data_IF_178560538002
#
_entry.id   IF_178560538002
#
_cell.length_a   1.000
_cell.length_b   1.000
_cell.length_c   1.000
_cell.angle_alpha   90.00
_cell.angle_beta   90.00
_cell.angle_gamma   90.00
#
_symmetry.space_group_name_H-M   'P 1'
#
loop_
_entity.id
_entity.type
_entity.pdbx_description
1 polymer ?
#
# COMPACT_ATOMS: atom_id res chain seq x y z
N UNK A 1 10.52 0.67 18.88
CA UNK A 1 9.72 1.08 17.94
C UNK A 1 10.25 2.23 16.93
N UNK A 2 10.60 2.05 15.56
CA UNK A 2 11.30 2.83 14.60
C UNK A 2 10.57 4.19 14.72
N UNK A 3 11.35 5.11 14.16
CA UNK A 3 11.07 6.00 13.82
C UNK A 3 9.67 6.37 12.75
N UNK A 4 9.73 5.30 11.95
CA UNK A 4 8.69 5.32 11.12
C UNK A 4 7.20 5.20 11.38
N UNK A 5 7.09 3.93 12.78
CA UNK A 5 6.10 3.46 12.98
C UNK A 5 5.88 4.88 13.97
N UNK A 6 6.64 5.18 14.86
CA UNK A 6 6.19 6.34 15.69
C UNK A 6 5.46 7.81 14.55
N UNK A 7 6.23 7.75 13.43
CA UNK A 7 5.43 9.00 12.48
C UNK A 7 3.42 8.26 12.43
N UNK A 8 3.83 6.88 11.69
CA UNK A 8 2.46 6.53 11.58
C UNK A 8 1.43 6.56 12.74
N UNK A 9 1.96 6.16 14.03
CA UNK A 9 0.82 6.27 14.78
C UNK A 9 0.36 7.45 15.04
N UNK A 10 1.59 9.28 14.87
CA UNK A 10 1.09 10.13 14.69
C UNK A 10 0.05 10.88 14.21
N UNK A 11 0.13 10.41 12.73
CA UNK A 11 -0.68 10.33 11.69
C UNK A 11 -2.54 9.47 12.07
N UNK A 12 -2.40 8.52 13.24
CA UNK A 12 -3.26 7.51 13.17
C UNK A 12 -3.44 6.71 12.05
N UNK A 13 -2.37 6.33 11.64
CA UNK A 13 -2.08 4.67 10.86
C UNK A 13 -2.08 3.25 11.52
N UNK A 14 -2.23 2.78 11.32
CA UNK A 14 -1.85 1.35 11.93
C UNK A 14 -1.41 0.43 10.79
N UNK A 15 -0.73 -1.06 11.16
CA UNK A 15 -0.59 -1.83 10.14
C UNK A 15 -1.88 -2.77 10.08
N UNK A 16 -1.65 -3.67 8.87
CA UNK A 16 -3.21 -4.34 8.66
C UNK A 16 -2.62 -5.47 9.71
N UNK A 17 -3.65 -6.44 10.35
CA UNK A 17 -3.66 -7.40 10.96
C UNK A 17 -2.62 -8.60 10.26
N UNK A 18 -1.85 -9.59 10.31
CA UNK A 18 -1.28 -10.30 9.87
C UNK A 18 -2.34 -11.78 8.87
N UNK A 19 -1.69 -11.47 7.43
CA UNK A 19 -2.87 -12.29 6.36
C UNK A 19 -1.63 -13.02 5.52
N UNK A 20 -2.15 -13.90 4.94
CA UNK A 20 -1.55 -15.12 4.22
C UNK A 20 -1.57 -14.19 2.50
N UNK A 21 -0.80 -14.19 1.37
CA UNK A 21 -0.94 -13.83 0.96
C UNK A 21 -1.94 -14.62 -0.30
N UNK A 22 -2.39 -13.74 -1.48
CA UNK A 22 -3.49 -14.73 -1.80
C UNK A 22 -3.21 -15.56 -3.28
N UNK A 23 -2.34 -15.40 -3.44
CA UNK A 23 -1.99 -15.91 -4.35
C UNK A 23 -0.67 -17.06 -4.28
N UNK A 24 0.27 -17.78 -5.47
CA UNK A 24 1.08 -18.57 -5.02
C UNK A 24 2.22 -17.65 -5.42
N UNK A 25 2.81 -16.48 -4.64
CA UNK A 25 3.51 -15.56 -4.58
C UNK A 25 4.39 -15.22 -3.43
N UNK A 26 5.59 -14.56 -3.34
CA UNK A 26 6.45 -14.55 -1.89
C UNK A 26 5.77 -12.70 -2.27
N UNK A 27 5.91 -12.35 -0.57
CA UNK A 27 5.23 -10.70 -0.69
C UNK A 27 6.74 -9.65 -0.90
N UNK A 28 7.82 -10.51 -0.77
CA UNK A 28 8.81 -9.92 -0.99
C UNK A 28 10.16 -10.77 -1.72
N UNK A 29 11.15 -10.25 -2.24
CA UNK A 29 12.17 -10.46 -2.39
C UNK A 29 13.50 -9.43 -2.15
N UNK A 30 14.27 -9.99 -1.73
CA UNK A 30 15.66 -9.08 -1.55
C UNK A 30 17.15 -9.80 -2.33
N UNK A 31 17.66 -8.50 -2.92
CA UNK A 31 18.85 -8.68 -3.41
C UNK A 31 19.91 -7.78 -3.62
N UNK A 32 20.49 -8.17 -2.48
CA UNK A 32 21.78 -7.29 -1.81
C UNK A 32 20.98 -6.03 -0.84
N UNK A 33 21.09 -4.97 -1.15
CA UNK A 33 20.42 -3.81 -0.35
C UNK A 33 19.17 -3.43 -0.64
N UNK A 34 18.56 -4.18 -2.06
CA UNK A 34 16.87 -3.57 -2.87
C UNK A 34 16.74 -4.48 -2.82
N UNK A 35 15.02 -4.10 -2.09
CA UNK A 35 14.22 -5.05 -1.66
C UNK A 35 12.80 -4.66 -2.67
N UNK A 36 12.27 -5.91 -3.27
CA UNK A 36 10.92 -5.80 -4.55
C UNK A 36 10.04 -6.52 -3.93
N UNK A 37 8.97 -5.89 -3.39
CA UNK A 37 8.02 -5.88 -2.97
C UNK A 37 6.94 -6.63 -4.46
N UNK A 38 5.86 -7.34 -4.19
CA UNK A 38 4.85 -7.98 -4.68
C UNK A 38 3.58 -6.99 -4.39
N UNK A 39 3.06 -6.87 -6.04
CA UNK A 39 1.89 -6.37 -5.36
C UNK A 39 0.84 -5.80 -4.24
N UNK A 40 0.59 -5.30 -4.05
CA UNK A 40 -0.77 -5.09 -3.33
C UNK A 40 -2.04 -4.69 -3.27
N UNK A 41 -3.42 -5.47 -3.11
CA UNK A 41 -4.58 -4.88 -3.18
C UNK A 41 -5.17 -4.25 -2.02
N UNK A 42 -6.62 -3.20 -2.00
CA UNK A 42 -7.01 -2.85 -0.88
C UNK A 42 -7.57 -3.80 -0.11
N UNK A 43 -7.04 -4.61 0.43
CA UNK A 43 -7.75 -5.64 1.53
C UNK A 43 -7.09 -4.91 3.16
N UNK A 44 -7.84 -5.88 3.63
CA UNK A 44 -7.99 -5.84 5.39
C UNK A 44 -8.64 -6.83 5.80
N UNK A 45 -7.54 -7.91 6.70
CA UNK A 45 -8.10 -8.46 7.71
C UNK A 45 -8.75 -9.87 6.77
N UNK A 46 -8.52 -10.00 5.37
CA UNK A 46 -8.56 -10.96 4.38
C UNK A 46 -9.81 -10.62 3.59
N UNK A 47 -9.99 -9.31 3.86
CA UNK A 47 -11.46 -8.75 3.12
C UNK A 47 -11.12 -7.63 2.26
N UNK A 48 -11.49 -7.61 0.34
CA UNK A 48 -11.03 -6.50 -0.15
C UNK A 48 -12.17 -5.38 0.24
N UNK A 49 -12.19 -4.41 0.28
CA UNK A 49 -12.45 -2.83 0.96
C UNK A 49 -13.29 -2.17 0.15
N UNK A 50 -12.87 -2.43 -0.76
CA UNK A 50 -13.19 -1.39 -1.82
C UNK A 50 -12.94 -2.27 -3.41
N UNK A 51 -14.47 -2.30 -4.16
CA UNK A 51 -14.58 -2.82 -5.54
C UNK A 51 -15.17 -1.79 -6.49
N UNK A 52 -14.84 -2.18 -7.54
CA UNK A 52 -15.66 -1.54 -8.63
C UNK A 52 -14.74 -0.39 -9.30
N UNK A 53 -15.09 -0.15 -10.67
CA UNK A 53 -14.39 0.90 -11.25
C UNK A 53 -14.54 2.08 -10.24
N UNK A 54 -13.36 3.03 -10.61
CA UNK A 54 -13.44 4.33 -9.53
C UNK A 54 -14.26 5.27 -10.84
N UNK A 55 -15.24 6.50 -10.14
CA UNK A 55 -15.91 7.32 -11.04
C UNK A 55 -14.75 8.85 -10.41
N UNK A 56 -15.16 9.27 -11.68
CA UNK A 56 -14.53 10.69 -11.70
C UNK A 56 -15.43 12.17 -10.96
N UNK A 57 -15.44 11.45 -9.40
CA UNK A 57 -16.82 12.32 -8.90
C UNK A 57 -15.96 12.91 -7.22
N UNK A 58 -15.91 13.35 -6.46
CA UNK A 58 -15.31 13.97 -5.26
C UNK A 58 -15.24 12.91 -4.63
N UNK A 59 -16.61 11.90 -4.26
CA UNK A 59 -16.52 11.08 -3.62
C UNK A 59 -15.87 9.67 -4.18
N UNK A 60 -15.88 9.57 -5.40
CA UNK A 60 -14.85 8.56 -6.20
C UNK A 60 -13.67 8.20 -5.62
N UNK A 61 -13.06 9.53 -5.53
CA UNK A 61 -11.41 9.66 -5.31
C UNK A 61 -11.42 9.98 -4.30
N UNK A 62 -12.21 10.19 -3.53
CA UNK A 62 -12.21 10.11 -1.96
C UNK A 62 -12.00 8.67 -1.52
N UNK A 63 -12.78 7.74 -1.92
CA UNK A 63 -12.76 6.10 -2.06
C UNK A 63 -11.38 5.58 -2.64
N UNK A 64 -11.32 6.06 -3.99
CA UNK A 64 -9.67 5.60 -4.43
C UNK A 64 -8.58 5.88 -3.58
N UNK A 65 -8.65 7.04 -3.03
CA UNK A 65 -7.42 7.17 -1.68
C UNK A 65 -7.69 6.50 -0.89
N UNK A 66 -8.54 6.28 -0.45
CA UNK A 66 -8.55 5.33 1.02
C UNK A 66 -8.17 4.15 0.68
N UNK A 67 -8.15 3.81 -0.51
CA UNK A 67 -8.43 2.09 -1.17
C UNK A 67 -6.70 2.24 -1.38
N UNK A 68 -6.30 3.57 -1.86
CA UNK A 68 -4.30 3.43 -1.77
C UNK A 68 -3.90 3.76 -0.67
N UNK A 69 -4.31 4.00 0.62
CA UNK A 69 -3.97 4.22 1.67
C UNK A 69 -3.78 2.89 2.40
N UNK A 70 -4.40 1.85 2.25
CA UNK A 70 -4.52 0.75 2.50
C UNK A 70 -3.84 -0.52 1.61
N UNK A 71 -3.70 -0.46 0.44
CA UNK A 71 -2.55 -0.90 -0.66
C UNK A 71 -1.07 -0.25 0.42
N UNK A 72 -0.82 0.77 0.44
CA UNK A 72 0.08 1.45 1.02
C UNK A 72 0.75 0.84 2.40
N UNK A 73 -0.24 1.01 3.61
CA UNK A 73 -0.14 0.21 4.44
C UNK A 73 0.07 -1.52 4.44
N UNK A 74 -0.56 -1.72 3.55
CA UNK A 74 -0.03 -3.40 3.29
C UNK A 74 1.20 -3.30 2.88
N UNK A 75 1.92 -2.45 2.08
CA UNK A 75 3.31 -2.56 1.09
C UNK A 75 4.33 -2.62 2.39
N UNK A 76 3.68 -1.15 3.75
CA UNK A 76 4.47 -0.55 4.46
C UNK A 76 4.99 -1.90 5.47
N UNK A 77 3.74 -3.00 5.41
CA UNK A 77 3.79 -4.09 6.92
C UNK A 77 4.82 -5.46 6.07
N UNK A 78 4.57 -5.47 4.54
CA UNK A 78 5.77 -6.54 3.71
C UNK A 78 6.94 -5.85 3.76
N UNK A 79 7.00 -4.41 3.55
CA UNK A 79 8.55 -4.00 3.83
C UNK A 79 9.40 -4.45 5.23
N UNK A 80 8.28 -3.88 6.10
CA UNK A 80 8.77 -4.12 7.69
C UNK A 80 9.37 -5.64 7.63
N UNK A 81 8.90 -6.61 7.32
CA UNK A 81 9.15 -7.64 7.71
C UNK A 81 10.24 -8.23 6.55
N UNK A 82 10.61 -7.71 5.74
CA UNK A 82 11.60 -7.74 4.89
C UNK A 82 13.01 -6.60 5.64
N UNK A 83 12.62 -5.56 6.23
CA UNK A 83 13.72 -5.25 6.89
C UNK A 83 14.00 -5.51 8.59
N UNK A 84 13.96 -7.02 8.50
CA UNK A 84 13.83 -7.21 10.23
C UNK A 84 12.86 -6.77 10.89
N UNK A 85 12.54 -5.92 10.50
CA UNK A 85 10.94 -5.42 11.63
C UNK A 85 11.32 -3.95 12.07
N UNK A 86 12.57 -3.28 11.27
CA UNK A 86 12.95 -2.06 11.69
C UNK A 86 12.71 -1.17 10.09
N UNK A 87 11.53 -0.55 10.11
CA UNK A 87 11.73 0.35 8.49
C UNK A 87 12.63 1.48 8.97
N UNK A 88 13.40 1.57 9.45
CA UNK A 88 14.07 2.82 9.83
C UNK A 88 15.39 2.23 8.93
N UNK A 89 15.71 1.00 8.28
CA UNK A 89 16.58 0.42 7.76
C UNK A 89 16.50 0.86 6.51
N UNK A 90 15.48 1.72 5.92
CA UNK A 90 14.86 1.98 4.39
C UNK A 90 15.39 3.25 4.18
N UNK A 91 16.50 3.47 3.34
CA UNK A 91 16.95 5.00 2.86
C UNK A 91 16.20 5.10 1.47
N UNK A 92 15.49 4.36 0.97
CA UNK A 92 14.66 5.19 0.27
C UNK A 92 13.97 4.18 -0.76
N UNK A 93 12.51 5.44 -1.09
CA UNK A 93 12.23 4.13 -2.16
C UNK A 93 12.30 4.72 -3.61
N UNK A 94 12.68 3.72 -4.63
CA UNK A 94 13.36 3.62 -5.65
C UNK A 94 12.43 3.48 -6.92
N UNK A 95 11.19 3.03 -6.39
CA UNK A 95 10.08 2.81 -6.91
C UNK A 95 8.68 2.98 -7.07
N UNK A 96 7.82 3.29 -6.85
CA UNK A 96 6.57 3.56 -6.67
C UNK A 96 5.20 3.31 -8.46
N UNK A 97 5.08 1.82 -8.14
CA UNK A 97 3.51 1.94 -9.58
C UNK A 97 2.39 1.54 -9.12
N UNK A 98 1.21 1.92 -9.66
CA UNK A 98 -0.31 2.14 -9.11
C UNK A 98 -0.86 1.84 -9.94
N UNK A 99 -1.61 0.70 -10.04
CA UNK A 99 -2.78 0.98 -11.39
C UNK A 99 -3.71 1.06 -10.86
N UNK A 100 -5.06 1.77 -11.47
CA UNK A 100 -6.56 1.83 -10.50
C UNK A 100 -7.41 1.49 -12.15
N UNK A 101 -8.56 0.70 -11.34
CA UNK A 101 -9.54 0.24 -11.97
C UNK A 101 -10.00 1.54 -12.38
N UNK A 102 -10.46 2.06 -13.25
CA UNK A 102 -11.34 3.84 -13.43
C UNK A 102 -11.95 3.72 -14.70
N UNK A 103 -13.35 4.55 -14.89
CA UNK A 103 -13.97 4.37 -15.80
C UNK A 103 -13.68 5.35 -16.85
N UNK A 104 -13.71 5.04 -17.96
CA UNK A 104 -13.15 5.72 -19.33
C UNK A 104 -13.48 7.28 -19.03
N UNK A 105 -12.39 7.90 -19.33
CA UNK A 105 -12.63 9.09 -19.18
C UNK A 105 -11.71 9.72 -18.04
N UNK A 106 -11.52 8.95 -16.83
CA UNK A 106 -10.92 9.28 -15.56
C UNK A 106 -9.62 10.37 -15.93
N UNK A 107 -9.69 11.63 -15.28
CA UNK A 107 -8.17 12.28 -15.58
C UNK A 107 -7.55 12.60 -14.12
N UNK A 108 -8.62 11.97 -13.12
CA UNK A 108 -8.05 12.91 -11.46
C UNK A 108 -6.90 11.67 -10.53
N UNK A 109 -6.09 10.98 -12.00
CA UNK A 109 -5.39 9.68 -11.17
C UNK A 109 -4.29 10.64 -10.40
N UNK A 110 -3.69 11.78 -10.60
CA UNK A 110 -2.38 12.24 -9.31
C UNK A 110 -3.45 12.41 -8.32
N UNK A 111 -4.61 12.88 -8.36
CA UNK A 111 -5.63 12.84 -6.87
C UNK A 111 -5.00 11.77 -5.94
N UNK A 112 -5.09 10.53 -6.60
CA UNK A 112 -4.82 9.36 -5.93
C UNK A 112 -3.79 9.17 -4.96
N UNK A 113 -2.58 9.93 -5.61
CA UNK A 113 -1.55 9.38 -4.95
C UNK A 113 -0.65 11.12 -4.12
N UNK A 114 -1.25 11.50 -3.87
CA UNK A 114 -1.30 12.93 -3.39
C UNK A 114 -2.08 12.69 -1.52
#
# INVERSE_FOLDING_TARGET
MSKAEENMQALGLEFPPDWAARGQFLPYRRDGRVVYLSGQICEWAGSVTHVGAVLDTPEGVAQAQSAARICALNLLYRLREACDGDLDKVECILRLGGFVNCHSGFASLSLIHI
#
